data_IF_445888357350
#
_entry.id   IF_445888357350
#
_cell.length_a   1.000
_cell.length_b   1.000
_cell.length_c   1.000
_cell.angle_alpha   90.00
_cell.angle_beta   90.00
_cell.angle_gamma   90.00
#
_symmetry.space_group_name_H-M   'P 1'
#
loop_
_entity.id
_entity.type
_entity.pdbx_description
1 polymer ?
#
# COMPACT_ATOMS: atom_id res chain seq x y z
N UNK A 1 -17.82 2.64 14.07
CA UNK A 1 -17.71 2.36 12.46
C UNK A 1 -17.54 0.96 12.22
N UNK A 2 -16.31 0.53 12.38
CA UNK A 2 -16.05 -0.97 12.60
C UNK A 2 -15.99 -1.82 13.77
N UNK A 3 -15.88 -2.76 14.02
CA UNK A 3 -15.40 -3.33 15.00
C UNK A 3 -15.16 -5.33 14.59
N UNK A 4 -14.52 -5.17 14.62
CA UNK A 4 -13.74 -7.27 14.90
C UNK A 4 -13.16 -7.66 15.72
N UNK A 5 -14.14 -8.49 16.46
CA UNK A 5 -13.79 -8.98 17.67
C UNK A 5 -13.71 -10.50 17.43
N UNK A 6 -12.32 -10.93 17.87
CA UNK A 6 -12.07 -12.65 17.87
C UNK A 6 -12.13 -13.07 16.59
N UNK A 7 -11.65 -12.40 15.65
CA UNK A 7 -11.67 -12.52 13.82
C UNK A 7 -10.64 -13.33 13.51
N UNK A 8 -11.06 -14.91 13.11
CA UNK A 8 -9.96 -15.57 12.42
C UNK A 8 -11.13 -16.44 11.03
N UNK A 9 -9.75 -15.89 9.91
CA UNK A 9 -10.44 -16.33 8.65
C UNK A 9 -9.42 -16.58 7.68
N UNK A 10 -9.76 -17.38 6.61
CA UNK A 10 -9.31 -18.47 6.03
C UNK A 10 -9.88 -19.39 4.59
N UNK A 11 -9.04 -19.99 4.16
CA UNK A 11 -9.69 -20.52 3.07
C UNK A 11 -9.35 -22.47 3.69
N UNK A 12 -10.18 -23.17 4.19
CA UNK A 12 -9.74 -24.57 4.08
C UNK A 12 -9.81 -24.70 5.73
N UNK A 13 -8.60 -25.78 5.95
CA UNK A 13 -8.31 -26.16 7.52
C UNK A 13 -7.56 -25.31 8.35
N UNK A 14 -6.74 -24.46 7.70
CA UNK A 14 -6.15 -23.32 8.48
C UNK A 14 -6.34 -21.84 7.71
N UNK A 15 -6.58 -21.05 9.21
CA UNK A 15 -6.59 -19.76 9.16
C UNK A 15 -5.85 -19.30 8.38
N UNK A 16 -5.59 -17.77 7.86
CA UNK A 16 -5.00 -17.21 7.21
C UNK A 16 -4.62 -15.50 8.27
N UNK A 17 -5.88 -15.91 8.83
CA UNK A 17 -5.91 -14.47 10.23
C UNK A 17 -6.20 -15.25 11.66
N UNK A 18 -5.71 -15.34 12.32
CA UNK A 18 -6.23 -16.13 13.57
C UNK A 18 -6.03 -14.76 14.76
N UNK A 19 -7.44 -14.99 15.67
CA UNK A 19 -8.09 -14.09 16.38
C UNK A 19 -7.62 -13.01 16.72
N UNK A 20 -7.92 -12.04 15.60
CA UNK A 20 -7.57 -10.68 15.59
C UNK A 20 -8.72 -9.88 15.86
N UNK A 21 -8.38 -8.63 16.75
CA UNK A 21 -9.78 -7.64 17.57
C UNK A 21 -8.61 -6.30 17.05
N UNK A 22 -9.99 -5.63 16.15
CA UNK A 22 -9.76 -4.53 16.00
C UNK A 22 -11.12 -3.35 15.76
N UNK A 23 -10.78 -2.35 16.03
CA UNK A 23 -11.80 -1.28 16.28
C UNK A 23 -11.05 0.19 15.23
N UNK A 24 -12.59 0.25 14.37
CA UNK A 24 -12.04 1.39 13.75
C UNK A 24 -13.23 2.83 14.22
N UNK A 25 -12.81 4.04 14.51
CA UNK A 25 -13.54 4.96 14.87
C UNK A 25 -13.91 5.80 13.98
N UNK A 26 -14.80 6.52 13.89
CA UNK A 26 -15.48 7.48 13.03
C UNK A 26 -14.59 8.67 12.78
N UNK A 27 -13.87 9.02 11.55
CA UNK A 27 -13.39 9.54 11.09
C UNK A 27 -11.64 9.32 11.23
N UNK A 28 -11.80 8.57 11.34
CA UNK A 28 -10.06 7.32 11.90
C UNK A 28 -9.85 7.19 9.79
N UNK A 29 -8.68 7.42 9.21
CA UNK A 29 -8.28 7.09 8.29
C UNK A 29 -7.22 5.96 8.67
N UNK A 30 -7.31 4.49 8.18
CA UNK A 30 -6.75 3.64 8.68
C UNK A 30 -5.74 3.08 7.32
N UNK A 31 -4.50 2.84 7.53
CA UNK A 31 -3.59 2.25 6.26
C UNK A 31 -3.57 0.96 6.85
N UNK A 32 -3.79 -0.09 5.71
CA UNK A 32 -3.79 -1.72 6.52
C UNK A 32 -2.86 -2.01 5.31
N UNK A 33 -1.33 -2.23 5.77
CA UNK A 33 -0.35 -2.97 5.06
C UNK A 33 0.37 -4.39 6.00
N UNK A 34 0.90 -4.68 4.90
CA UNK A 34 1.91 -6.25 5.44
C UNK A 34 2.11 -6.55 4.08
N UNK A 35 2.84 -7.76 4.17
CA UNK A 35 3.51 -9.02 3.15
C UNK A 35 2.14 -9.46 2.41
N UNK A 36 2.68 -9.58 0.88
CA UNK A 36 2.35 -10.10 -0.28
C UNK A 36 1.58 -11.78 0.60
N UNK A 37 0.65 -11.97 0.84
CA UNK A 37 0.10 -13.14 0.86
C UNK A 37 -0.94 -12.95 2.27
N UNK A 38 -0.06 -11.48 3.04
CA UNK A 38 -0.63 -12.21 4.96
C UNK A 38 -2.25 -11.74 4.99
N UNK A 39 -3.20 -11.88 3.81
CA UNK A 39 -4.46 -12.27 4.05
C UNK A 39 -4.99 -10.72 4.35
N UNK A 40 -4.70 -9.53 3.50
CA UNK A 40 -5.10 -8.49 3.75
C UNK A 40 -6.59 -8.14 2.63
N UNK A 41 -6.40 -8.32 1.67
CA UNK A 41 -7.99 -9.06 0.89
C UNK A 41 -8.56 -10.04 1.08
N UNK A 42 -7.96 -10.32 1.45
CA UNK A 42 -9.14 -12.02 2.81
C UNK A 42 -9.82 -11.17 3.90
N UNK A 43 -9.22 -10.39 4.66
CA UNK A 43 -9.65 -9.19 5.74
C UNK A 43 -10.79 -8.17 5.60
N UNK A 44 -10.42 -7.64 4.27
CA UNK A 44 -11.23 -6.77 3.31
C UNK A 44 -12.55 -7.14 2.77
N UNK A 45 -12.57 -8.39 2.08
CA UNK A 45 -13.64 -9.36 1.55
C UNK A 45 -14.53 -9.46 2.61
N UNK A 46 -13.58 -9.86 3.90
CA UNK A 46 -14.83 -10.62 5.14
C UNK A 46 -15.64 -9.42 5.64
N UNK A 47 -14.59 -8.71 5.76
CA UNK A 47 -15.10 -6.89 6.20
C UNK A 47 -16.48 -6.45 5.28
N UNK A 48 -16.64 -6.60 3.62
CA UNK A 48 -17.83 -6.22 3.10
C UNK A 48 -18.46 -7.39 3.30
N UNK A 49 -18.65 -8.47 3.59
CA UNK A 49 -19.46 -9.22 3.65
C UNK A 49 -19.09 -10.75 2.73
N UNK A 50 -18.32 -10.68 1.58
CA UNK A 50 -18.24 -11.84 0.81
C UNK A 50 -17.45 -13.01 1.08
N UNK A 51 -16.56 -12.78 2.34
CA UNK A 51 -16.26 -14.06 3.06
C UNK A 51 -16.76 -14.22 4.25
N UNK A 52 -17.12 -15.49 5.17
CA UNK A 52 -17.64 -15.56 6.16
C UNK A 52 -16.85 -15.76 7.16
N UNK A 53 -16.54 -15.10 8.02
CA UNK A 53 -15.45 -15.65 9.51
C UNK A 53 -15.39 -17.25 9.59
N UNK A 54 -14.37 -17.99 10.17
CA UNK A 54 -14.57 -19.26 10.40
C UNK A 54 -14.59 -18.48 12.17
N UNK A 55 -14.46 -18.28 12.79
CA UNK A 55 -14.19 -17.63 14.34
C UNK A 55 -14.60 -16.05 14.24
N UNK A 56 -15.04 -15.21 15.31
CA UNK A 56 -15.77 -14.46 16.00
C UNK A 56 -16.93 -13.61 14.71
N UNK A 57 -16.46 -12.41 15.13
CA UNK A 57 -17.58 -11.68 14.08
C UNK A 57 -16.86 -10.04 13.75
N UNK A 58 -18.01 -10.03 12.89
CA UNK A 58 -17.91 -8.35 12.01
C UNK A 58 -18.42 -7.59 12.14
N UNK A 59 -18.79 -6.76 13.05
CA UNK A 59 -19.92 -5.61 13.46
C UNK A 59 -19.57 -4.36 12.53
N UNK A 60 -20.67 -3.79 11.75
CA UNK A 60 -20.59 -2.72 11.47
C UNK A 60 -21.72 -1.69 11.54
N UNK A 61 -21.59 -0.50 12.06
CA UNK A 61 -22.66 0.80 13.12
C UNK A 61 -23.66 0.81 12.34
N UNK A 62 -24.61 0.37 13.17
CA UNK A 62 -26.29 0.60 12.46
C UNK A 62 -26.48 1.82 11.15
N UNK A 63 -26.06 3.03 11.33
CA UNK A 63 -25.32 4.04 10.20
C UNK A 63 -24.40 4.25 9.37
N UNK A 64 -23.78 3.25 9.29
CA UNK A 64 -22.72 3.17 8.33
C UNK A 64 -23.17 2.52 6.78
N UNK A 65 -22.97 3.82 6.10
CA UNK A 65 -22.88 3.04 4.78
C UNK A 65 -21.52 2.78 4.01
N UNK A 66 -21.19 1.49 3.56
CA UNK A 66 -19.74 1.19 3.40
C UNK A 66 -19.48 1.11 1.62
N UNK A 67 -18.75 2.20 1.14
CA UNK A 67 -18.49 2.30 0.25
C UNK A 67 -17.29 1.09 0.00
N UNK A 68 -17.32 1.09 -1.25
CA UNK A 68 -15.92 -0.53 -1.41
C UNK A 68 -15.71 -0.53 -3.10
N UNK A 69 -14.16 0.11 -3.09
CA UNK A 69 -13.58 0.02 -4.28
C UNK A 69 -12.59 -0.87 -4.42
N UNK A 70 -12.65 -2.24 -5.35
CA UNK A 70 -11.43 -2.84 -5.55
C UNK A 70 -11.90 -3.28 -7.24
N UNK A 71 -9.97 -3.28 -7.85
CA UNK A 71 -10.15 -3.15 -9.18
C UNK A 71 -10.58 -4.35 -9.66
N UNK A 72 -11.60 -5.31 -9.22
CA UNK A 72 -12.00 -6.30 -9.85
C UNK A 72 -13.70 -6.12 -10.41
N UNK A 73 -14.18 -4.99 -9.02
CA UNK A 73 -15.47 -5.45 -8.54
C UNK A 73 -16.18 -3.40 -9.41
N UNK A 74 -15.49 -3.03 -10.94
CA UNK A 74 -16.10 -1.87 -11.05
C UNK A 74 -17.40 -2.31 -12.11
N UNK A 75 -18.42 -1.32 -11.16
CA UNK A 75 -19.77 -1.41 -11.77
C UNK A 75 -19.65 -0.26 -12.33
N UNK A 76 -19.25 -0.93 -13.54
CA UNK A 76 -19.17 0.68 -14.82
C UNK A 76 -19.84 -0.33 -16.15
N UNK A 77 -20.87 0.57 -17.05
CA UNK A 77 -21.65 0.17 -18.18
C UNK A 77 -20.67 0.56 -19.65
N UNK A 78 -20.01 -0.49 -19.89
CA UNK A 78 -19.74 -0.23 -20.98
C UNK A 78 -19.98 0.46 -22.40
N UNK A 79 -21.40 0.30 -22.48
CA UNK A 79 -22.30 1.02 -23.61
C UNK A 79 -22.46 2.08 -23.42
N UNK A 80 -22.11 2.70 -21.89
CA UNK A 80 -22.37 3.84 -22.09
C UNK A 80 -21.87 4.91 -21.87
N UNK A 81 -21.63 6.85 -21.87
CA UNK A 81 -20.78 7.47 -22.74
C UNK A 81 -20.25 7.63 -20.75
N UNK A 82 -19.28 8.38 -20.76
CA UNK A 82 -18.68 8.78 -19.54
C UNK A 82 -19.80 9.98 -18.55
N UNK A 83 -20.31 10.34 -19.33
CA UNK A 83 -21.22 11.60 -18.89
C UNK A 83 -22.51 11.19 -18.50
N UNK A 84 -23.15 10.34 -19.52
CA UNK A 84 -24.31 9.09 -18.95
C UNK A 84 -24.55 8.38 -17.95
N UNK A 85 -23.08 8.13 -17.77
CA UNK A 85 -22.74 6.98 -16.56
C UNK A 85 -23.09 7.60 -15.26
N UNK A 86 -22.87 8.76 -14.97
CA UNK A 86 -22.97 9.98 -13.87
C UNK A 86 -24.59 10.62 -13.84
N UNK A 87 -25.12 11.08 -14.61
CA UNK A 87 -25.86 11.35 -15.11
C UNK A 87 -27.11 10.07 -14.66
N UNK A 88 -26.95 9.10 -15.35
CA UNK A 88 -28.16 8.13 -14.90
C UNK A 88 -28.00 7.50 -13.92
N UNK A 89 -26.47 7.46 -13.27
CA UNK A 89 -26.04 6.63 -11.56
C UNK A 89 -27.27 7.36 -10.59
N UNK A 90 -26.62 8.92 -10.75
CA UNK A 90 -27.08 10.28 -9.47
C UNK A 90 -28.25 11.03 -9.94
N UNK A 91 -28.78 10.38 -11.10
CA UNK A 91 -29.94 11.41 -11.32
C UNK A 91 -29.37 12.69 -11.40
N UNK A 92 -28.18 13.07 -12.44
CA UNK A 92 -27.59 14.55 -12.46
C UNK A 92 -28.09 15.02 -14.23
N UNK A 93 -27.97 16.96 -13.75
CA UNK A 93 -28.03 16.93 -15.32
C UNK A 93 -26.66 16.72 -15.53
N UNK A 94 -26.69 17.22 -17.18
CA UNK A 94 -25.16 17.04 -18.10
C UNK A 94 -24.59 18.35 -17.19
N UNK A 95 -25.12 19.09 -17.29
CA UNK A 95 -23.52 20.72 -16.61
C UNK A 95 -23.68 20.00 -15.33
N UNK A 96 -23.86 19.31 -14.19
CA UNK A 96 -23.09 19.10 -12.52
C UNK A 96 -22.57 17.75 -13.17
N UNK A 97 -23.02 16.47 -14.24
CA UNK A 97 -22.00 15.59 -14.39
C UNK A 97 -20.97 16.68 -15.01
N UNK A 98 -20.94 16.79 -16.07
CA UNK A 98 -19.42 17.68 -16.40
C UNK A 98 -18.93 18.51 -15.25
N UNK A 99 -19.32 18.82 -14.44
CA UNK A 99 -18.44 19.58 -13.77
C UNK A 99 -18.06 18.90 -12.43
N UNK A 100 -18.45 17.42 -12.27
CA UNK A 100 -17.93 16.50 -11.12
C UNK A 100 -17.12 15.97 -12.05
N UNK A 101 -17.15 14.92 -13.44
CA UNK A 101 -16.10 14.99 -14.03
C UNK A 101 -15.31 15.68 -14.10
N UNK A 102 -14.85 16.67 -14.58
CA UNK A 102 -14.22 17.80 -14.65
C UNK A 102 -12.99 17.44 -13.55
N UNK A 103 -13.75 18.11 -12.28
CA UNK A 103 -12.26 17.49 -11.01
C UNK A 103 -11.94 16.10 -10.90
N UNK A 104 -12.41 15.41 -11.53
CA UNK A 104 -11.49 13.88 -12.02
C UNK A 104 -10.69 14.13 -13.19
N UNK A 105 -10.80 14.63 -13.93
CA UNK A 105 -9.65 14.92 -15.11
C UNK A 105 -10.39 14.52 -16.23
N UNK A 106 -11.94 14.22 -16.62
CA UNK A 106 -12.25 14.07 -17.90
C UNK A 106 -13.04 15.29 -18.38
N UNK A 107 -12.76 15.42 -19.37
CA UNK A 107 -12.39 17.39 -19.64
C UNK A 107 -12.41 17.18 -21.40
N UNK A 108 -13.19 18.30 -21.78
CA UNK A 108 -13.98 18.47 -23.21
C UNK A 108 -14.30 17.43 -23.54
N UNK A 109 -14.27 16.67 -24.76
CA UNK A 109 -14.53 15.57 -25.42
C UNK A 109 -14.63 13.90 -24.36
N UNK A 110 -13.48 13.90 -23.50
CA UNK A 110 -13.15 12.67 -22.57
C UNK A 110 -14.95 12.29 -22.18
N UNK A 111 -15.42 13.49 -21.71
CA UNK A 111 -16.55 13.01 -21.13
C UNK A 111 -17.58 12.20 -22.29
N UNK A 112 -17.90 12.21 -23.89
CA UNK A 112 -18.54 11.63 -24.26
C UNK A 112 -17.45 10.76 -24.95
N UNK A 113 -16.40 10.06 -24.35
CA UNK A 113 -16.40 8.67 -24.74
C UNK A 113 -16.72 7.61 -24.25
N UNK A 114 -16.78 6.18 -24.80
CA UNK A 114 -17.91 5.57 -24.46
C UNK A 114 -16.86 4.52 -22.95
N UNK A 115 -17.62 4.14 -21.76
CA UNK A 115 -16.84 3.74 -20.68
C UNK A 115 -15.90 2.57 -21.27
N UNK A 116 -16.68 1.77 -22.21
CA UNK A 116 -15.45 0.72 -22.87
C UNK A 116 -14.51 0.78 -23.13
N UNK A 117 -14.13 2.45 -23.80
CA UNK A 117 -13.09 2.66 -24.75
C UNK A 117 -12.04 3.26 -23.57
N UNK A 118 -12.13 3.32 -22.33
CA UNK A 118 -11.45 4.08 -21.72
C UNK A 118 -10.35 3.09 -21.23
N UNK A 119 -8.89 3.74 -20.62
CA UNK A 119 -7.61 2.66 -20.53
C UNK A 119 -8.51 2.45 -18.53
N UNK A 120 -7.49 1.53 -18.69
CA UNK A 120 -7.66 0.76 -17.29
C UNK A 120 -7.41 2.34 -15.92
N UNK A 121 -6.68 2.90 -15.71
CA UNK A 121 -6.75 4.28 -15.49
C UNK A 121 -7.85 5.07 -15.31
N UNK A 122 -8.14 5.81 -16.42
CA UNK A 122 -9.68 6.43 -16.72
C UNK A 122 -10.50 5.40 -16.30
N UNK A 123 -10.82 4.18 -16.26
CA UNK A 123 -11.90 3.39 -15.58
C UNK A 123 -12.06 3.58 -14.50
N UNK A 124 -10.93 3.42 -13.27
CA UNK A 124 -10.21 3.19 -12.01
C UNK A 124 -11.03 4.73 -11.70
N UNK A 125 -10.39 5.97 -12.31
CA UNK A 125 -10.85 7.20 -11.81
C UNK A 125 -12.36 6.90 -11.89
N UNK A 126 -13.32 6.94 -12.60
CA UNK A 126 -14.44 7.01 -13.22
C UNK A 126 -15.34 6.33 -12.33
N UNK A 127 -14.43 5.02 -11.39
CA UNK A 127 -15.02 4.23 -10.36
C UNK A 127 -15.23 4.80 -9.11
N UNK A 128 -13.81 5.15 -8.79
CA UNK A 128 -13.60 6.12 -7.83
C UNK A 128 -14.39 7.54 -7.61
N UNK A 129 -14.72 8.18 -8.74
CA UNK A 129 -15.90 9.26 -8.91
C UNK A 129 -17.07 9.08 -8.44
N UNK A 130 -17.54 7.71 -8.86
CA UNK A 130 -18.57 7.04 -8.55
C UNK A 130 -18.62 6.93 -6.83
N UNK A 131 -17.84 6.11 -6.74
CA UNK A 131 -17.47 6.24 -5.50
C UNK A 131 -18.10 7.12 -3.77
N UNK A 132 -17.06 8.77 -4.85
CA UNK A 132 -17.17 9.57 -4.06
C UNK A 132 -18.68 10.26 -3.69
N UNK A 133 -19.17 10.16 -4.91
CA UNK A 133 -20.74 10.37 -4.81
C UNK A 133 -21.83 9.98 -4.29
N UNK A 134 -21.59 8.71 -4.35
CA UNK A 134 -22.74 7.86 -3.64
C UNK A 134 -22.91 8.48 -2.19
N UNK A 135 -22.33 9.06 -1.78
CA UNK A 135 -22.56 9.59 -0.15
C UNK A 135 -22.21 8.56 0.86
N UNK A 136 -21.59 7.75 1.09
CA UNK A 136 -21.40 6.61 1.82
C UNK A 136 -20.66 7.59 2.89
N UNK A 137 -20.24 6.63 3.86
CA UNK A 137 -19.39 7.57 4.92
C UNK A 137 -18.64 6.64 5.69
N UNK A 138 -18.15 5.06 5.20
CA UNK A 138 -17.02 4.45 5.60
C UNK A 138 -16.60 4.12 3.77
N UNK A 139 -15.11 4.25 3.66
CA UNK A 139 -14.54 3.96 2.51
C UNK A 139 -13.61 3.06 2.50
N UNK A 140 -14.59 1.61 1.79
CA UNK A 140 -12.97 0.68 1.46
C UNK A 140 -11.85 0.67 0.92
N UNK A 141 -10.93 1.02 0.37
CA UNK A 141 -10.42 0.98 -1.03
C UNK A 141 -8.97 0.03 -0.88
N UNK A 142 -9.01 -1.10 -1.88
CA UNK A 142 -8.34 -1.94 -2.22
C UNK A 142 -7.10 -1.50 -3.21
N UNK A 143 -6.38 -1.46 -2.99
CA UNK A 143 -5.39 -0.60 -3.89
C UNK A 143 -6.06 0.27 -4.83
N UNK A 144 -5.72 1.54 -4.23
CA UNK A 144 -6.68 2.86 -5.14
C UNK A 144 -5.94 3.21 -6.08
N UNK A 145 -4.73 3.34 -6.06
CA UNK A 145 -3.99 4.13 -6.62
C UNK A 145 -3.23 2.98 -7.74
N UNK A 146 -3.10 1.39 -7.95
CA UNK A 146 -2.95 0.92 -8.59
C UNK A 146 -3.61 1.56 -10.39
N UNK A 147 -2.57 1.49 -11.63
CA UNK A 147 -2.71 1.70 -12.84
C UNK A 147 -2.75 3.30 -12.73
N UNK A 148 -3.20 4.28 -11.86
CA UNK A 148 -3.22 5.78 -12.13
C UNK A 148 -1.71 6.75 -12.32
N UNK A 149 -2.27 7.75 -13.09
CA UNK A 149 -0.93 8.85 -13.68
C UNK A 149 -0.84 9.50 -11.98
N UNK A 150 0.11 10.08 -12.22
CA UNK A 150 0.75 11.02 -10.58
C UNK A 150 -0.82 12.58 -10.64
N UNK A 151 -1.18 12.56 -11.91
CA UNK A 151 -2.37 13.64 -11.33
C UNK A 151 -3.29 13.20 -11.14
N UNK A 152 -3.96 11.82 -11.54
CA UNK A 152 -5.05 11.32 -10.90
C UNK A 152 -4.79 11.21 -9.26
N UNK A 153 -3.82 10.04 -9.28
CA UNK A 153 -3.27 10.06 -7.77
C UNK A 153 -3.63 11.15 -6.98
N UNK A 154 -2.96 12.47 -6.87
CA UNK A 154 -3.04 13.72 -6.26
C UNK A 154 -4.51 14.00 -6.31
N UNK A 155 -5.02 13.80 -7.03
CA UNK A 155 -6.92 14.07 -7.20
C UNK A 155 -7.65 12.78 -6.28
N UNK A 156 -6.88 11.89 -6.29
CA UNK A 156 -7.72 11.11 -4.97
C UNK A 156 -7.18 10.87 -3.93
N UNK A 157 -6.12 11.54 -3.91
CA UNK A 157 -5.19 12.03 -2.30
C UNK A 157 -5.86 13.49 -1.58
N UNK A 158 -6.18 14.34 -3.04
CA UNK A 158 -6.87 15.60 -1.83
C UNK A 158 -8.50 15.21 -1.90
N UNK A 159 -9.27 14.65 -2.44
CA UNK A 159 -10.74 13.60 -2.16
C UNK A 159 -10.37 13.28 -0.87
N UNK A 160 -9.35 12.08 -0.43
CA UNK A 160 -9.56 11.58 0.44
C UNK A 160 -9.11 12.33 2.34
N UNK A 161 -8.06 13.58 1.32
CA UNK A 161 -7.82 14.40 2.62
C UNK A 161 -9.12 15.15 2.88
N UNK A 162 -10.03 15.36 1.87
CA UNK A 162 -11.36 16.19 2.22
C UNK A 162 -12.66 15.68 2.80
N UNK A 163 -12.71 14.01 2.52
CA UNK A 163 -13.65 13.44 3.20
C UNK A 163 -14.00 13.29 4.70
N UNK A 164 -15.10 13.52 4.89
CA UNK A 164 -15.33 13.89 6.24
C UNK A 164 -15.46 11.92 6.80
N UNK A 165 -15.98 11.43 6.23
CA UNK A 165 -16.06 10.00 6.69
C UNK A 165 -14.73 9.17 7.20
N UNK A 166 -15.39 7.97 7.50
CA UNK A 166 -13.70 6.85 7.68
C UNK A 166 -13.35 6.49 6.71
N UNK A 167 -11.87 5.57 7.00
CA UNK A 167 -11.56 5.43 5.50
C UNK A 167 -10.60 4.09 6.07
N UNK A 168 -10.68 2.96 5.07
CA UNK A 168 -9.61 1.93 5.84
C UNK A 168 -9.40 1.47 4.40
N UNK A 169 -7.82 1.32 4.41
CA UNK A 169 -7.16 1.87 3.23
C UNK A 169 -5.79 0.63 2.96
N UNK A 170 -5.80 0.04 1.70
CA UNK A 170 -4.70 -0.83 1.46
C UNK A 170 -4.34 -0.23 0.63
N UNK A 171 -2.69 -0.26 0.41
CA UNK A 171 -2.21 0.41 -0.34
C UNK A 171 -0.65 0.13 -0.16
N UNK A 172 0.38 -0.33 -1.30
CA UNK A 172 1.81 -0.68 -1.27
C UNK A 172 2.21 0.56 -1.75
N UNK A 173 1.17 1.87 -2.36
CA UNK A 173 1.93 3.06 -1.90
C UNK A 173 2.29 4.14 -0.55
N UNK A 174 3.64 3.69 -0.60
CA UNK A 174 3.70 4.05 0.44
C UNK A 174 3.83 6.06 0.60
N UNK A 175 4.02 6.99 -0.10
CA UNK A 175 3.47 8.23 0.17
C UNK A 175 2.36 8.61 0.20
N UNK A 176 1.57 7.52 -0.81
CA UNK A 176 -0.20 8.03 -0.44
C UNK A 176 -0.77 7.73 1.08
N UNK A 177 -0.06 6.53 1.27
CA UNK A 177 -0.53 5.94 2.54
C UNK A 177 -0.30 7.26 3.76
N UNK A 178 1.15 7.28 3.48
CA UNK A 178 1.55 9.17 4.62
C UNK A 178 0.81 9.94 4.49
N UNK A 179 0.31 10.60 3.53
CA UNK A 179 -0.79 11.91 2.86
C UNK A 179 -2.41 11.33 3.50
N UNK A 180 -2.68 10.08 3.17
CA UNK A 180 -4.01 9.99 3.48
C UNK A 180 -4.57 9.00 5.13
N UNK A 181 -3.11 8.78 5.56
CA UNK A 181 -4.16 7.72 6.52
C UNK A 181 -3.49 8.79 8.29
N UNK A 182 -4.07 8.18 9.28
CA UNK A 182 -4.17 8.97 10.50
C UNK A 182 -3.65 7.65 11.57
N UNK A 183 -3.88 6.00 11.26
CA UNK A 183 -3.73 5.55 11.89
C UNK A 183 -3.22 4.13 10.58
N UNK A 184 -2.20 3.40 11.47
CA UNK A 184 -1.78 2.58 9.86
C UNK A 184 -1.65 0.75 11.13
N UNK A 185 -2.62 0.36 10.57
CA UNK A 185 -2.23 -1.58 10.80
C UNK A 185 -1.60 -2.32 10.10
N UNK A 186 -0.62 -2.70 10.65
CA UNK A 186 0.31 -4.11 10.27
C UNK A 186 0.04 -5.55 10.49
N UNK A 187 -0.36 -5.67 9.52
CA UNK A 187 -1.10 -7.30 8.93
C UNK A 187 0.44 -8.08 8.74
N UNK A 188 0.49 -9.07 9.89
CA UNK A 188 1.96 -10.12 9.60
C UNK A 188 1.68 -10.95 10.37
N UNK A 189 2.25 -12.44 9.78
CA UNK A 189 2.04 -13.63 10.24
C UNK A 189 0.41 -14.11 11.31
N UNK A 190 -0.75 -13.62 10.08
CA UNK A 190 -1.68 -13.30 10.64
C UNK A 190 -2.09 -12.82 11.77
N UNK A 191 -1.56 -11.74 12.92
CA UNK A 191 -1.28 -10.86 13.62
C UNK A 191 -1.85 -9.47 13.25
N UNK A 192 -2.30 -8.75 13.98
CA UNK A 192 -2.32 -7.26 13.39
C UNK A 192 -1.50 -6.49 14.81
N UNK A 193 -1.30 -5.49 14.53
CA UNK A 193 -0.08 -4.38 15.33
C UNK A 193 -0.71 -3.36 14.74
N UNK A 194 -1.09 -2.45 15.63
CA UNK A 194 -1.84 -1.03 15.02
C UNK A 194 -0.52 0.23 15.67
N UNK A 195 -0.48 1.20 15.20
CA UNK A 195 0.33 2.45 15.04
C UNK A 195 -0.64 3.50 15.12
N UNK A 196 -0.78 4.52 16.11
CA UNK A 196 -1.77 5.58 16.24
C UNK A 196 -0.80 6.37 15.19
N UNK A 197 -0.17 6.59 14.12
CA UNK A 197 0.09 7.44 13.07
C UNK A 197 0.16 6.83 12.15
N UNK A 198 0.23 8.13 10.93
CA UNK A 198 0.43 7.55 9.57
C UNK A 198 2.13 6.74 9.03
N UNK A 199 2.11 6.56 7.67
CA UNK A 199 2.91 5.74 7.32
C UNK A 199 4.56 5.66 8.17
N UNK A 200 5.14 7.43 7.79
CA UNK A 200 6.20 7.13 8.30
C UNK A 200 6.66 7.22 10.12
N UNK A 201 5.32 7.54 10.83
CA UNK A 201 5.38 7.28 12.09
C UNK A 201 5.52 5.93 12.40
N UNK A 202 4.80 5.14 11.39
CA UNK A 202 4.69 3.19 11.38
C UNK A 202 6.48 3.22 11.59
N UNK A 203 7.15 3.61 10.65
CA UNK A 203 8.55 2.92 10.09
C UNK A 203 9.31 3.76 11.22
N UNK A 204 9.22 4.94 11.61
CA UNK A 204 10.20 5.38 12.91
C UNK A 204 9.80 4.91 14.46
N UNK A 205 8.92 3.98 14.09
CA UNK A 205 8.49 3.43 15.74
C UNK A 205 9.24 1.85 15.25
N UNK A 206 8.71 1.34 14.24
CA UNK A 206 9.66 0.31 13.43
C UNK A 206 11.55 0.40 13.96
N UNK A 207 12.07 1.39 13.58
CA UNK A 207 13.19 1.74 13.71
C UNK A 207 13.98 1.81 15.19
N UNK A 208 13.32 2.56 16.14
CA UNK A 208 13.22 2.97 17.46
C UNK A 208 13.50 1.33 18.11
N UNK A 209 12.44 0.34 17.50
CA UNK A 209 11.98 -0.85 18.49
C UNK A 209 13.62 -1.55 18.14
N UNK A 210 13.65 -1.38 16.39
CA UNK A 210 15.23 -2.33 15.89
C UNK A 210 16.51 -1.74 16.66
N UNK A 211 16.82 -0.29 16.93
CA UNK A 211 17.66 -0.03 17.39
C UNK A 211 17.65 -0.35 19.13
N UNK A 212 16.53 -0.37 19.86
CA UNK A 212 16.51 -1.05 21.28
C UNK A 212 17.01 -2.47 21.02
N UNK A 213 16.53 -3.55 20.15
CA UNK A 213 16.75 -4.12 20.08
C UNK A 213 18.37 -4.76 19.71
N UNK A 214 19.13 -3.97 19.43
CA UNK A 214 20.42 -4.15 18.71
C UNK A 214 21.32 -3.75 19.95
N UNK A 215 20.98 -2.85 20.94
CA UNK A 215 21.28 -2.22 22.21
C UNK A 215 21.84 -3.54 23.07
N UNK A 216 19.99 -4.23 22.88
CA UNK A 216 20.13 -5.23 24.19
C UNK A 216 21.00 -6.58 23.75
N UNK A 217 20.94 -6.56 22.15
CA UNK A 217 21.83 -7.76 22.21
C UNK A 217 23.61 -7.43 22.04
N UNK A 218 23.90 -6.50 21.87
CA UNK A 218 25.10 -5.76 22.68
C UNK A 218 25.29 -6.45 23.80
N UNK A 219 24.49 -5.73 25.17
CA UNK A 219 24.93 -5.61 26.30
C UNK A 219 24.66 -6.99 26.52
N UNK A 220 23.97 -8.19 25.87
CA UNK A 220 23.75 -9.82 26.32
C UNK A 220 25.05 -10.49 25.84
N UNK A 221 25.66 -9.64 24.99
CA UNK A 221 27.18 -10.39 24.48
C UNK A 221 28.26 -9.92 25.32
N UNK A 222 27.98 -8.85 25.96
CA UNK A 222 29.02 -8.41 26.98
C UNK A 222 29.13 -9.11 28.29
N UNK A 223 27.74 -9.29 28.56
CA UNK A 223 27.58 -9.59 29.51
C UNK A 223 28.29 -11.63 29.53
N UNK A 224 28.23 -11.92 28.63
CA UNK A 224 28.12 -13.60 28.29
C UNK A 224 30.19 -13.61 27.88
N UNK A 225 30.77 -12.68 27.95
CA UNK A 225 32.45 -12.46 27.59
C UNK A 225 32.77 -12.46 29.23
N UNK A 226 31.97 -11.51 30.14
CA UNK A 226 31.87 -11.13 31.23
C UNK A 226 32.66 -12.83 32.31
N UNK A 227 31.70 -13.29 32.11
CA UNK A 227 31.15 -14.75 32.91
C UNK A 227 32.26 -15.78 32.49
N UNK A 228 32.89 -16.28 31.58
CA UNK A 228 33.80 -16.72 31.34
C UNK A 228 35.47 -16.88 31.76
N UNK A 229 35.36 -16.72 33.14
CA UNK A 229 36.60 -16.93 34.00
C UNK A 229 36.46 -17.74 35.29
N UNK A 230 36.12 -19.40 35.31
CA UNK A 230 36.09 -20.01 36.16
C UNK A 230 34.73 -20.81 36.57
N UNK A 231 35.08 -21.97 35.34
CA UNK A 231 34.83 -23.66 36.13
C UNK A 231 34.30 -24.67 35.41
N UNK A 232 35.68 -25.29 35.43
CA UNK A 232 35.19 -26.98 34.55
C UNK A 232 34.29 -27.63 34.43
N UNK A 233 34.14 -27.91 33.12
CA UNK A 233 33.85 -29.51 32.62
C UNK A 233 32.44 -30.13 33.25
N UNK A 234 31.36 -30.25 32.71
CA UNK A 234 31.25 -32.04 32.30
C UNK A 234 29.45 -32.01 32.05
N UNK A 235 29.01 -32.32 31.37
CA UNK A 235 27.37 -33.04 31.02
C UNK A 235 26.75 -32.19 30.88
N UNK A 236 26.34 -31.50 29.62
CA UNK A 236 25.07 -31.55 29.01
C UNK A 236 24.89 -31.51 27.48
N UNK A 237 25.49 -32.48 26.35
CA UNK A 237 25.27 -32.75 24.97
C UNK A 237 24.21 -33.35 24.78
N UNK A 238 23.02 -32.50 24.27
CA UNK A 238 21.66 -33.34 24.47
C UNK A 238 20.39 -32.13 24.50
N UNK A 239 20.28 -31.17 24.20
CA UNK A 239 19.70 -30.11 23.77
C UNK A 239 19.99 -28.81 23.15
N UNK A 240 20.69 -28.71 22.09
CA UNK A 240 21.08 -27.38 21.63
C UNK A 240 20.96 -27.42 19.95
N UNK A 241 20.20 -28.75 19.03
CA UNK A 241 20.30 -28.89 17.69
C UNK A 241 18.96 -28.32 17.47
N UNK A 242 17.41 -28.16 18.07
CA UNK A 242 16.36 -26.83 17.62
C UNK A 242 16.67 -25.79 17.92
N UNK A 243 18.06 -24.93 18.61
CA UNK A 243 17.88 -23.53 18.54
C UNK A 243 18.79 -23.14 17.54
N UNK A 244 19.11 -23.45 16.86
CA UNK A 244 20.31 -22.89 15.71
C UNK A 244 19.87 -22.89 14.44
N UNK A 245 19.03 -23.14 14.18
CA UNK A 245 18.10 -23.59 12.98
C UNK A 245 17.07 -22.36 12.71
N UNK A 246 16.52 -21.62 13.83
CA UNK A 246 15.84 -20.77 14.11
C UNK A 246 16.40 -19.57 14.19
N UNK A 247 18.01 -19.51 14.24
CA UNK A 247 18.20 -18.07 14.27
C UNK A 247 19.53 -18.19 13.24
N UNK A 248 19.64 -18.61 12.22
CA UNK A 248 20.15 -18.73 10.97
C UNK A 248 18.60 -18.24 9.84
N UNK A 249 17.54 -18.61 10.22
CA UNK A 249 16.66 -18.39 9.63
C UNK A 249 15.98 -16.76 9.56
N UNK A 250 16.45 -16.55 10.67
CA UNK A 250 16.26 -15.31 11.31
C UNK A 250 17.67 -14.64 10.53
N UNK A 251 18.53 -14.58 10.57
CA UNK A 251 19.63 -14.15 10.14
C UNK A 251 19.78 -13.72 8.78
N UNK A 252 19.40 -14.73 8.10
CA UNK A 252 18.72 -14.95 6.72
C UNK A 252 18.37 -13.69 6.02
N UNK A 253 16.62 -13.87 6.95
CA UNK A 253 15.70 -13.03 6.58
C UNK A 253 16.14 -11.37 7.00
N UNK A 254 17.09 -11.25 7.67
CA UNK A 254 17.59 -9.95 8.09
C UNK A 254 18.51 -9.71 6.99
N UNK A 255 19.80 -10.05 6.90
CA UNK A 255 20.31 -10.31 5.62
C UNK A 255 19.69 -9.55 4.07
N UNK A 256 18.49 -10.44 3.70
CA UNK A 256 17.65 -10.12 2.75
C UNK A 256 17.11 -9.10 2.88
N UNK A 257 16.57 -8.13 3.83
CA UNK A 257 15.77 -7.42 4.18
C UNK A 257 16.53 -5.94 4.08
N UNK A 258 17.93 -6.36 4.95
CA UNK A 258 19.19 -5.19 4.50
C UNK A 258 19.36 -5.22 2.96
N UNK A 259 19.50 -6.12 2.25
CA UNK A 259 19.90 -6.11 1.02
C UNK A 259 18.67 -5.57 -0.06
N UNK A 260 17.36 -5.65 -0.01
CA UNK A 260 16.14 -5.00 -0.45
C UNK A 260 16.29 -3.58 -0.28
N UNK A 261 16.54 -3.31 1.53
CA UNK A 261 16.54 -1.72 1.46
C UNK A 261 17.48 -0.94 0.93
N UNK A 262 18.44 -1.84 0.45
CA UNK A 262 19.78 -1.07 -0.09
C UNK A 262 19.35 -0.86 -1.49
N UNK A 263 18.52 -1.91 -2.00
CA UNK A 263 18.39 -2.21 -3.67
C UNK A 263 17.20 -0.91 -3.33
N UNK A 264 16.15 -0.98 -3.02
CA UNK A 264 15.39 0.23 -2.77
C UNK A 264 15.94 1.46 -2.60
N UNK A 265 16.55 2.13 -2.27
CA UNK A 265 17.01 3.23 -1.97
C UNK A 265 17.94 3.87 -3.35
N UNK A 266 18.51 2.42 -3.72
CA UNK A 266 19.22 3.27 -5.26
C UNK A 266 18.39 2.81 -6.20
N UNK A 267 17.32 2.27 -6.24
CA UNK A 267 16.04 2.44 -7.19
C UNK A 267 15.45 3.98 -7.13
N UNK A 268 14.90 4.37 -5.85
CA UNK A 268 14.67 5.66 -5.32
C UNK A 268 15.85 7.24 -6.18
N UNK A 269 16.84 6.64 -5.74
CA UNK A 269 18.25 7.45 -6.48
C UNK A 269 18.08 7.38 -7.67
N UNK A 270 18.14 6.61 -8.57
CA UNK A 270 18.02 6.41 -10.09
C UNK A 270 16.98 7.13 -10.79
N UNK A 271 15.68 6.93 -10.42
CA UNK A 271 14.35 7.31 -10.67
C UNK A 271 14.37 8.73 -10.43
N UNK A 272 15.13 9.58 -9.54
CA UNK A 272 15.32 10.87 -8.99
C UNK A 272 16.18 11.27 -9.86
N UNK A 273 17.12 10.77 -10.27
CA UNK A 273 18.14 11.11 -11.79
C UNK A 273 17.46 11.26 -12.97
N UNK A 274 16.53 10.00 -13.60
CA UNK A 274 15.94 9.95 -14.69
C UNK A 274 15.17 11.02 -14.57
N UNK A 275 14.62 11.30 -13.72
CA UNK A 275 13.05 13.06 -13.49
C UNK A 275 13.85 13.88 -13.60
N UNK A 276 15.38 14.38 -13.47
CA UNK A 276 16.09 15.10 -13.77
C UNK A 276 16.61 15.37 -14.86
N UNK A 277 17.20 14.52 -15.87
CA UNK A 277 17.09 14.21 -17.07
C UNK A 277 15.85 14.54 -18.01
N UNK A 278 15.04 14.20 -18.11
CA UNK A 278 13.51 14.45 -18.57
C UNK A 278 12.81 15.82 -17.91
N UNK A 279 13.09 16.41 -17.19
CA UNK A 279 12.82 18.23 -17.22
C UNK A 279 14.85 18.46 -17.84
N UNK A 280 15.71 17.91 -18.00
CA UNK A 280 16.56 19.09 -18.72
C UNK A 280 16.21 18.62 -20.32
N UNK A 281 15.31 17.47 -20.84
CA UNK A 281 15.51 17.25 -22.40
C UNK A 281 13.86 18.10 -22.42
N UNK A 282 13.28 18.46 -21.53
CA UNK A 282 12.10 19.88 -21.67
C UNK A 282 12.45 21.34 -21.67
N UNK A 283 13.70 21.23 -21.34
CA UNK A 283 14.05 22.87 -21.25
C UNK A 283 14.30 23.00 -23.47
N UNK A 284 13.28 24.22 -23.26
CA UNK A 284 13.91 25.13 -24.58
C UNK A 284 14.90 25.36 -25.32
N UNK A 285 16.07 25.20 -24.63
CA UNK A 285 17.41 25.83 -24.67
C UNK A 285 18.36 24.49 -24.67
N UNK A 286 17.87 23.26 -24.40
CA UNK A 286 18.76 21.65 -25.01
C UNK A 286 18.06 21.49 -25.69
N UNK A 287 16.59 21.75 -26.23
CA UNK A 287 16.13 21.18 -27.30
C UNK A 287 16.46 21.92 -28.83
N UNK A 288 17.12 23.02 -28.69
CA UNK A 288 18.04 23.59 -29.54
C UNK A 288 19.55 23.07 -29.95
N UNK A 289 20.21 22.47 -29.35
CA UNK A 289 21.64 21.64 -29.22
C UNK A 289 21.35 20.05 -29.40
N UNK A 290 21.17 19.67 -30.64
CA UNK A 290 21.34 18.39 -30.82
C UNK A 290 22.67 17.47 -30.16
N UNK A 291 23.65 18.53 -30.25
CA UNK A 291 25.35 17.41 -29.13
C UNK A 291 24.53 16.97 -27.50
N UNK A 292 23.52 18.69 -27.26
CA UNK A 292 23.44 18.06 -25.95
C UNK A 292 22.22 17.00 -25.36
N UNK A 293 21.21 17.35 -26.15
CA UNK A 293 20.02 16.57 -26.23
C UNK A 293 20.83 14.81 -26.78
N UNK A 294 21.76 14.74 -27.51
CA UNK A 294 21.90 12.98 -27.60
C UNK A 294 22.76 12.69 -26.71
N UNK A 295 23.72 13.92 -25.98
CA UNK A 295 24.42 13.39 -24.90
C UNK A 295 23.20 12.69 -23.47
N UNK A 296 22.36 13.23 -23.20
CA UNK A 296 21.54 13.79 -22.46
C UNK A 296 20.60 12.36 -22.35
N UNK A 297 19.99 12.01 -24.13
CA UNK A 297 19.37 10.72 -24.17
C UNK A 297 20.26 9.48 -24.15
N UNK A 298 21.60 9.54 -24.46
CA UNK A 298 22.55 8.20 -24.19
C UNK A 298 22.34 8.15 -22.34
N UNK A 299 22.16 9.21 -21.33
CA UNK A 299 22.29 9.65 -20.47
C UNK A 299 20.94 8.23 -19.37
N UNK A 300 19.84 8.71 -20.06
CA UNK A 300 18.71 8.35 -19.97
C UNK A 300 18.61 6.23 -20.31
N UNK A 301 19.10 6.27 -21.26
CA UNK A 301 19.13 4.63 -21.57
C UNK A 301 19.89 4.24 -20.90
N UNK A 302 21.44 4.33 -20.41
CA UNK A 302 22.05 4.19 -19.55
C UNK A 302 21.30 4.03 -17.99
N UNK A 303 20.65 4.91 -17.48
CA UNK A 303 20.20 5.11 -16.30
C UNK A 303 19.20 4.14 -16.20
N UNK A 304 18.61 3.95 -17.13
CA UNK A 304 17.02 3.11 -17.84
C UNK A 304 17.91 1.54 -17.20
N UNK A 305 18.53 1.31 -18.05
CA UNK A 305 19.42 0.10 -18.01
C UNK A 305 19.63 -0.77 -16.84
N UNK A 306 20.27 0.67 -15.64
CA UNK A 306 20.95 0.30 -14.55
C UNK A 306 19.52 -0.15 -13.46
N UNK A 307 18.26 0.29 -13.85
CA UNK A 307 17.02 0.83 -12.83
C UNK A 307 16.76 -0.79 -13.43
N UNK A 308 16.42 -1.12 -14.69
CA UNK A 308 15.68 -2.33 -15.34
C UNK A 308 16.79 -3.59 -14.56
N UNK A 309 17.81 -3.69 -14.31
CA UNK A 309 19.03 -4.30 -13.79
C UNK A 309 18.55 -4.32 -11.87
N UNK A 310 18.40 -3.42 -11.24
CA UNK A 310 18.19 -2.91 -10.14
C UNK A 310 16.34 -3.93 -9.41
N UNK A 311 15.52 -3.65 -10.40
CA UNK A 311 14.43 -3.95 -10.30
C UNK A 311 14.45 -5.74 -10.58
N UNK A 312 14.90 -6.22 -11.49
CA UNK A 312 14.98 -7.73 -11.23
C UNK A 312 16.08 -8.54 -10.03
N UNK A 313 17.16 -7.42 -9.79
CA UNK A 313 17.24 -7.91 -8.42
C UNK A 313 16.40 -7.63 -7.23
N UNK A 314 15.82 -6.67 -7.70
CA UNK A 314 14.91 -6.95 -6.18
C UNK A 314 13.69 -7.71 -6.18
N UNK A 315 13.10 -8.45 -7.36
CA UNK A 315 12.33 -9.33 -7.79
C UNK A 315 12.48 -10.59 -6.86
N UNK A 316 14.23 -10.52 -7.12
CA UNK A 316 14.48 -12.06 -7.12
C UNK A 316 15.11 -12.22 -5.38
N UNK A 317 15.04 -10.72 -5.04
CA UNK A 317 15.79 -10.75 -3.15
C UNK A 317 13.94 -10.81 -2.65
N UNK A 318 12.99 -10.69 -2.96
CA UNK A 318 11.27 -10.15 -2.69
C UNK A 318 10.76 -11.93 -2.81
N UNK A 319 10.80 -13.16 -3.80
CA UNK A 319 10.93 -13.85 -3.60
C UNK A 319 11.47 -15.06 -2.45
#
# INVERSE_FOLDING_TARGET
VLVLDHLSVGYGENPIIDDISLVVRRGESVALIGPNGAGKSTLVKTIVGELFPENGHVDIGNRVQVGYFSQEHEELHDSWQVVEEVMNHFNYTEEKARNVLGSFLFKGDDVFKLVGDLSGGERARLALLKLFLQGDNFLILDEPTNHLDIPTREIVEEALQQFEGTCFIISHDRYFLDQVSTKTIVLDDGKITEYLGNYSYYKEKLKEQEDLLAIANEQNLENSVSDNKHTSINESILSVEESTEGSQKKLNAYMIEKQLAEVESEIARLEATMKMYEVQLANPVVQQDLDEMSKISIQIESTQSELDALYEKWERLSE
#
